data_IF_363317908296
#
_entry.id   IF_363317908296
#
_cell.length_a   1.000
_cell.length_b   1.000
_cell.length_c   1.000
_cell.angle_alpha   90.00
_cell.angle_beta   90.00
_cell.angle_gamma   90.00
#
_symmetry.space_group_name_H-M   'P 1'
#
loop_
_entity.id
_entity.type
_entity.pdbx_description
1 polymer ?
#
# COMPACT_ATOMS: atom_id res chain seq x y z
N UNK A 1 -59.19 -5.93 -26.60
CA UNK A 1 -58.16 -6.33 -26.07
C UNK A 1 -57.28 -5.87 -25.36
N UNK A 2 -57.00 -6.16 -24.31
CA UNK A 2 -56.31 -4.87 -22.97
C UNK A 2 -54.60 -5.79 -23.14
N UNK A 3 -53.39 -4.64 -22.92
CA UNK A 3 -52.46 -5.08 -22.07
C UNK A 3 -51.06 -4.24 -23.10
N UNK A 4 -50.76 -3.39 -21.93
CA UNK A 4 -49.54 -2.54 -21.74
C UNK A 4 -48.21 -2.69 -22.91
N UNK A 5 -47.93 -1.26 -22.44
CA UNK A 5 -46.52 -1.16 -23.95
C UNK A 5 -45.21 -1.64 -23.04
N UNK A 6 -44.38 -2.65 -23.48
CA UNK A 6 -43.18 -2.70 -23.26
C UNK A 6 -41.78 -1.73 -23.11
N UNK A 7 -41.22 -2.36 -22.19
CA UNK A 7 -39.90 -1.03 -21.49
C UNK A 7 -38.80 -1.42 -22.88
N UNK A 8 -38.29 -0.10 -22.77
CA UNK A 8 -37.37 0.49 -23.71
C UNK A 8 -36.28 -0.34 -23.44
N UNK A 9 -34.99 -0.99 -23.99
CA UNK A 9 -34.14 -1.66 -23.08
C UNK A 9 -33.07 -0.73 -23.60
N UNK A 10 -31.97 -0.54 -22.26
CA UNK A 10 -30.88 0.19 -22.14
C UNK A 10 -30.19 -0.24 -23.08
N UNK A 11 -29.23 0.50 -24.06
CA UNK A 11 -28.08 -0.29 -25.02
C UNK A 11 -26.76 -0.89 -23.63
N UNK A 12 -26.32 -2.03 -24.22
CA UNK A 12 -25.13 -2.44 -23.30
C UNK A 12 -24.17 -1.64 -23.32
N UNK A 13 -23.17 -1.62 -22.12
CA UNK A 13 -21.49 -0.85 -21.80
C UNK A 13 -20.79 -1.52 -22.72
N UNK A 14 -19.70 -0.12 -23.71
CA UNK A 14 -18.69 -0.77 -23.98
C UNK A 14 -17.34 -1.21 -23.27
N UNK A 15 -16.40 -2.17 -23.45
CA UNK A 15 -15.35 -2.85 -23.12
C UNK A 15 -15.25 -3.75 -22.26
N UNK A 16 -16.03 -5.19 -22.50
CA UNK A 16 -15.79 -6.17 -22.07
C UNK A 16 -14.86 -6.85 -22.45
N UNK A 17 -13.39 -6.77 -21.85
CA UNK A 17 -12.44 -7.48 -22.51
C UNK A 17 -12.69 -9.36 -22.13
N UNK A 18 -12.54 -10.04 -23.21
CA UNK A 18 -12.86 -11.54 -23.68
C UNK A 18 -12.03 -12.36 -22.60
N UNK A 19 -12.61 -13.53 -21.49
CA UNK A 19 -12.12 -14.38 -20.94
C UNK A 19 -11.74 -15.04 -21.82
N UNK A 20 -10.69 -15.67 -21.65
CA UNK A 20 -9.77 -16.79 -21.95
C UNK A 20 -10.20 -18.04 -21.61
N UNK A 21 -10.51 -19.21 -22.41
CA UNK A 21 -11.16 -19.80 -22.71
C UNK A 21 -10.55 -21.15 -22.11
N UNK A 22 -11.86 -22.07 -21.35
CA UNK A 22 -11.49 -22.78 -20.38
C UNK A 22 -11.69 -24.16 -20.56
N UNK A 23 -9.91 -24.60 -21.14
CA UNK A 23 -9.71 -25.85 -21.59
C UNK A 23 -10.62 -27.04 -21.26
N UNK A 24 -11.11 -28.21 -21.23
CA UNK A 24 -12.39 -28.77 -21.04
C UNK A 24 -11.06 -30.19 -21.41
N UNK A 25 -10.79 -31.34 -20.04
CA UNK A 25 -10.57 -32.27 -20.22
C UNK A 25 -9.69 -32.68 -18.95
N UNK A 26 -10.03 -34.30 -18.27
CA UNK A 26 -10.72 -34.99 -18.68
C UNK A 26 -10.83 -36.06 -17.39
N UNK A 27 -11.59 -36.94 -17.35
CA UNK A 27 -12.21 -38.08 -16.34
C UNK A 27 -10.83 -38.99 -16.02
N UNK A 28 -10.51 -39.32 -15.20
CA UNK A 28 -9.47 -40.70 -15.04
C UNK A 28 -8.92 -40.61 -13.58
N UNK A 29 -8.25 -41.19 -13.19
CA UNK A 29 -8.04 -41.83 -11.67
C UNK A 29 -7.01 -41.62 -10.92
N UNK A 30 -6.72 -41.39 -9.89
CA UNK A 30 -5.61 -41.57 -9.10
C UNK A 30 -4.12 -41.19 -9.03
N UNK A 31 -3.30 -40.74 -8.30
CA UNK A 31 -1.67 -40.49 -8.03
C UNK A 31 -1.30 -39.56 -8.25
N UNK A 32 0.18 -39.36 -7.54
CA UNK A 32 1.21 -38.58 -7.47
C UNK A 32 0.89 -37.52 -7.06
N UNK A 33 1.15 -37.07 -6.01
CA UNK A 33 1.79 -35.48 -5.55
C UNK A 33 3.02 -35.13 -6.50
N UNK A 34 2.51 -34.12 -7.31
CA UNK A 34 3.57 -33.03 -8.26
C UNK A 34 3.02 -31.65 -8.08
N UNK A 35 3.47 -31.35 -7.04
CA UNK A 35 3.72 -29.66 -6.64
C UNK A 35 5.02 -29.73 -6.94
N UNK A 36 5.53 -29.26 -8.08
CA UNK A 36 6.69 -28.93 -8.81
C UNK A 36 7.05 -27.26 -7.86
N UNK A 37 8.31 -27.25 -7.27
CA UNK A 37 8.59 -26.40 -6.99
C UNK A 37 8.67 -25.19 -7.85
N UNK A 38 7.99 -24.11 -7.77
CA UNK A 38 7.91 -23.25 -8.90
C UNK A 38 9.30 -22.47 -8.40
N UNK A 39 10.07 -23.07 -10.10
CA UNK A 39 11.55 -22.97 -9.71
C UNK A 39 11.90 -20.81 -9.49
N UNK A 40 12.52 -20.88 -8.43
CA UNK A 40 12.73 -19.99 -7.36
C UNK A 40 13.05 -18.52 -7.83
N UNK A 41 11.71 -17.92 -7.92
CA UNK A 41 12.09 -16.29 -7.54
C UNK A 41 13.32 -16.28 -6.53
N UNK A 42 14.41 -16.67 -6.46
CA UNK A 42 15.66 -15.94 -6.08
C UNK A 42 14.86 -14.71 -5.31
N UNK A 43 14.57 -15.21 -3.94
CA UNK A 43 14.17 -13.79 -2.93
C UNK A 43 15.39 -13.15 -3.48
N UNK A 44 15.51 -11.70 -4.27
CA UNK A 44 16.44 -10.82 -3.87
C UNK A 44 16.96 -10.44 -2.92
N UNK A 45 17.98 -11.33 -2.37
CA UNK A 45 18.44 -10.98 -0.96
C UNK A 45 18.17 -9.76 -0.36
N UNK A 46 17.89 -9.91 0.57
CA UNK A 46 17.60 -8.46 1.91
C UNK A 46 19.14 -7.69 1.63
N UNK A 47 19.39 -7.29 1.03
CA UNK A 47 20.35 -6.42 0.90
C UNK A 47 20.51 -5.83 2.56
N UNK A 48 21.41 -6.70 3.44
CA UNK A 48 22.02 -6.74 4.49
C UNK A 48 22.58 -5.53 5.22
N UNK A 49 22.48 -4.67 4.24
CA UNK A 49 23.53 -3.34 4.38
C UNK A 49 23.18 -2.24 4.24
N UNK A 50 21.76 -1.96 4.62
CA UNK A 50 21.42 -0.57 4.66
C UNK A 50 21.73 0.17 5.99
N UNK A 51 22.16 1.62 6.13
CA UNK A 51 22.66 2.17 6.49
C UNK A 51 20.96 2.95 7.08
N UNK A 52 20.36 2.10 7.37
CA UNK A 52 18.73 2.36 7.71
C UNK A 52 18.29 1.94 9.55
N UNK A 53 17.96 2.64 10.39
CA UNK A 53 17.89 2.82 11.67
C UNK A 53 17.32 1.81 11.65
N UNK A 54 17.32 1.18 13.35
CA UNK A 54 16.85 -0.05 13.53
C UNK A 54 15.35 0.22 13.36
N UNK A 55 14.02 -1.31 12.97
CA UNK A 55 12.69 -0.99 13.02
C UNK A 55 11.81 -0.01 13.47
N UNK A 56 12.38 -0.22 14.74
CA UNK A 56 11.58 0.71 16.00
C UNK A 56 12.01 2.28 15.99
N UNK A 57 13.35 2.36 15.59
CA UNK A 57 13.73 3.83 15.51
C UNK A 57 13.53 4.57 13.92
N UNK A 58 13.19 3.95 12.84
CA UNK A 58 12.53 3.79 11.81
C UNK A 58 11.13 4.70 11.93
N UNK A 59 10.28 3.62 12.52
CA UNK A 59 8.73 3.85 12.75
C UNK A 59 8.81 5.23 13.74
N UNK A 60 9.81 5.19 14.88
CA UNK A 60 9.28 7.09 15.60
C UNK A 60 10.14 8.02 14.23
N UNK A 61 10.40 7.73 13.79
CA UNK A 61 10.97 8.56 12.53
C UNK A 61 9.42 9.37 11.53
N UNK A 62 9.11 8.00 11.31
CA UNK A 62 8.06 7.67 10.64
C UNK A 62 6.62 8.58 11.43
N UNK A 63 6.51 8.35 12.48
CA UNK A 63 5.18 8.92 13.27
C UNK A 63 5.64 10.49 13.52
N UNK A 64 7.18 10.96 13.93
CA UNK A 64 7.51 11.99 13.65
C UNK A 64 7.09 13.03 12.58
N UNK A 65 7.59 12.89 11.95
CA UNK A 65 7.59 12.93 9.76
C UNK A 65 5.30 13.27 9.98
N UNK A 66 4.66 12.42 10.07
CA UNK A 66 3.83 12.95 9.92
C UNK A 66 2.52 13.57 11.17
N UNK A 67 2.99 13.29 12.28
CA UNK A 67 2.93 14.48 13.13
C UNK A 67 2.99 16.15 13.13
N UNK A 68 4.42 16.20 12.33
CA UNK A 68 4.99 17.34 12.00
C UNK A 68 3.85 17.79 10.89
N UNK A 69 3.60 16.60 10.05
CA UNK A 69 3.26 17.48 8.47
C UNK A 69 1.80 17.77 8.98
N UNK A 70 0.55 16.94 10.09
CA UNK A 70 -0.86 17.30 10.25
C UNK A 70 -1.11 17.93 11.60
N UNK A 71 0.49 18.40 11.96
CA UNK A 71 0.01 19.53 13.04
C UNK A 71 0.07 21.33 12.11
N UNK A 72 0.29 21.13 11.19
CA UNK A 72 0.35 22.39 9.96
C UNK A 72 -0.93 22.98 9.34
N UNK A 73 -1.58 23.89 9.86
CA UNK A 73 -2.24 24.38 8.91
C UNK A 73 -3.86 23.43 8.70
N UNK A 74 -4.49 23.24 9.82
CA UNK A 74 -5.50 22.16 9.80
C UNK A 74 -5.79 20.84 9.28
N UNK A 75 -4.25 20.47 8.41
CA UNK A 75 -4.20 18.98 7.74
C UNK A 75 -4.51 17.77 8.89
N UNK A 76 -4.94 18.05 9.90
CA UNK A 76 -5.40 16.88 10.91
C UNK A 76 -6.66 16.74 10.39
N UNK A 77 -7.88 17.42 9.92
CA UNK A 77 -8.62 16.70 10.16
C UNK A 77 -9.24 17.00 8.38
N UNK A 78 -8.90 17.89 7.71
CA UNK A 78 -9.24 17.55 6.11
C UNK A 78 -8.49 16.55 5.40
N UNK A 79 -7.04 16.13 5.41
CA UNK A 79 -6.36 15.61 5.09
C UNK A 79 -6.32 14.17 4.99
N UNK A 80 -6.72 13.27 4.55
CA UNK A 80 -6.79 11.95 4.20
C UNK A 80 -5.65 11.24 4.62
N UNK A 81 -4.65 11.72 4.24
CA UNK A 81 -3.11 11.12 4.94
C UNK A 81 -3.21 11.00 6.48
N UNK A 82 -3.69 12.10 7.39
CA UNK A 82 -3.57 12.85 8.19
C UNK A 82 -4.46 11.47 9.18
N UNK A 83 -5.90 11.59 8.66
CA UNK A 83 -7.11 10.50 9.18
C UNK A 83 -6.36 9.01 9.03
N UNK A 84 -5.90 8.90 7.63
CA UNK A 84 -5.60 7.26 7.58
C UNK A 84 -4.34 6.85 8.47
N UNK A 85 -3.48 7.66 8.76
CA UNK A 85 -2.47 7.75 9.70
C UNK A 85 -2.51 7.54 11.02
N UNK A 86 -3.37 8.40 11.15
CA UNK A 86 -3.94 8.59 13.23
C UNK A 86 -4.86 7.34 13.39
N UNK A 87 -5.88 6.88 12.30
CA UNK A 87 -6.26 5.61 12.85
C UNK A 87 -5.65 4.25 12.58
N UNK A 88 -4.47 4.40 11.80
CA UNK A 88 -3.34 3.30 11.80
C UNK A 88 -2.62 3.26 12.58
N UNK A 89 -1.98 4.22 13.00
CA UNK A 89 -1.11 4.59 14.56
C UNK A 89 -1.82 3.81 15.58
N UNK A 90 -2.74 4.66 15.23
CA UNK A 90 -3.07 3.81 17.14
C UNK A 90 -3.89 2.44 16.99
N UNK A 91 -3.99 1.84 15.85
CA UNK A 91 -4.59 0.73 15.76
C UNK A 91 -3.21 -0.37 15.74
N UNK A 92 -1.78 0.29 15.73
CA UNK A 92 -0.27 -0.25 15.69
C UNK A 92 -0.29 -0.06 17.33
N UNK A 93 0.26 0.78 17.73
CA UNK A 93 0.34 1.41 19.20
C UNK A 93 -0.76 0.07 20.22
N UNK A 94 -2.28 0.33 20.03
CA UNK A 94 -2.71 -1.01 20.66
C UNK A 94 -2.57 -2.20 20.62
N UNK A 95 -1.91 -2.56 19.21
CA UNK A 95 -1.71 -4.42 19.06
C UNK A 95 0.06 -4.22 19.91
N UNK A 96 0.92 -3.41 19.52
CA UNK A 96 2.07 -3.18 20.56
C UNK A 96 1.81 -3.37 21.82
N UNK A 97 0.96 -2.92 22.80
CA UNK A 97 0.49 -2.79 23.71
C UNK A 97 0.07 -4.09 24.41
N UNK A 98 -0.62 -5.32 23.21
CA UNK A 98 -1.20 -6.42 23.29
C UNK A 98 0.14 -7.85 23.38
N UNK A 99 1.49 -7.43 22.57
CA UNK A 99 2.69 -7.71 22.02
C UNK A 99 1.93 -8.44 20.66
N UNK A 100 0.92 -7.99 20.10
CA UNK A 100 0.05 -8.73 18.61
C UNK A 100 0.92 -8.22 17.84
N UNK A 101 0.94 -8.77 16.44
CA UNK A 101 1.46 -8.03 15.02
C UNK A 101 0.25 -7.53 14.56
N UNK A 102 0.61 -6.04 14.24
CA UNK A 102 -0.19 -5.32 14.11
C UNK A 102 -0.65 -5.67 12.77
N UNK A 103 -1.90 -4.81 12.25
CA UNK A 103 -2.65 -5.18 10.72
C UNK A 103 -2.15 -4.02 9.59
N UNK A 104 -1.85 -4.85 8.77
CA UNK A 104 -1.37 -4.13 7.49
C UNK A 104 -2.70 -2.91 7.98
N UNK A 105 -2.07 -1.49 6.92
CA UNK A 105 -2.54 -0.45 6.70
C UNK A 105 -3.82 -0.97 5.69
N UNK A 106 -5.13 -0.31 6.17
CA UNK A 106 -6.42 -0.94 5.44
C UNK A 106 -6.20 0.15 3.72
N UNK A 107 -6.57 -0.73 2.50
CA UNK A 107 -6.84 -0.28 1.18
C UNK A 107 -7.63 1.06 1.06
N UNK A 108 -8.22 0.95 1.73
CA UNK A 108 -9.75 1.88 1.65
C UNK A 108 -9.17 3.36 2.37
N UNK A 109 -9.47 4.50 2.05
CA UNK A 109 -8.62 5.71 2.16
C UNK A 109 -7.38 5.75 1.77
N UNK A 110 -6.37 5.25 1.61
CA UNK A 110 -5.44 5.44 0.67
C UNK A 110 -4.98 6.81 0.70
N UNK A 111 -4.01 7.82 0.96
CA UNK A 111 -3.48 8.81 0.68
C UNK A 111 -3.22 9.29 -0.58
N UNK A 112 -2.79 10.62 -1.19
CA UNK A 112 -2.69 10.48 -2.44
C UNK A 112 -1.11 10.24 -2.67
N UNK A 113 -0.92 9.83 -3.51
CA UNK A 113 0.75 9.85 -4.14
C UNK A 113 1.03 10.75 -3.86
N UNK A 114 0.64 12.22 -4.83
CA UNK A 114 1.28 13.38 -5.11
C UNK A 114 1.79 14.16 -2.79
N UNK A 115 0.19 13.81 -2.08
CA UNK A 115 0.51 14.32 -0.34
C UNK A 115 1.09 13.43 0.03
N UNK A 116 1.53 12.21 -0.45
CA UNK A 116 2.88 11.28 0.43
C UNK A 116 3.49 12.32 -0.23
N UNK A 117 4.01 12.04 -1.73
CA UNK A 117 5.29 13.30 -2.31
C UNK A 117 5.95 14.94 -1.28
N UNK A 118 4.51 15.27 -1.38
CA UNK A 118 4.66 16.58 -0.64
C UNK A 118 5.43 16.28 0.66
N UNK A 119 4.35 15.52 1.26
CA UNK A 119 4.93 15.78 3.16
C UNK A 119 6.47 14.87 2.93
N UNK A 120 6.61 14.14 2.66
CA UNK A 120 8.08 13.84 2.30
C UNK A 120 9.69 14.53 2.01
N UNK A 121 8.71 15.33 0.92
CA UNK A 121 10.04 16.44 0.36
C UNK A 121 10.15 17.31 1.33
N UNK A 122 8.81 17.78 1.73
CA UNK A 122 9.03 19.22 2.71
C UNK A 122 9.75 18.54 4.00
N UNK A 123 9.32 17.14 4.85
CA UNK A 123 9.87 17.09 5.72
C UNK A 123 11.63 16.69 5.54
N UNK A 124 12.21 16.52 4.47
CA UNK A 124 13.59 16.23 4.42
C UNK A 124 14.07 17.55 3.96
N UNK A 125 13.45 18.56 3.35
CA UNK A 125 13.86 20.11 3.30
C UNK A 125 14.03 20.64 4.75
N UNK A 126 13.98 20.11 5.88
CA UNK A 126 13.62 20.97 7.12
C UNK A 126 14.89 20.36 7.33
N UNK A 127 16.36 21.41 7.75
CA UNK A 127 17.33 21.03 8.83
C UNK A 127 17.34 20.12 9.27
N UNK A 128 18.18 18.95 9.05
CA UNK A 128 18.93 17.95 10.13
C UNK A 128 18.12 16.44 10.08
N UNK A 129 17.13 16.90 9.60
CA UNK A 129 16.16 15.72 8.93
C UNK A 129 16.71 14.74 7.68
N UNK A 130 17.48 15.24 6.86
CA UNK A 130 18.51 14.80 5.64
C UNK A 130 18.32 13.28 6.26
N UNK A 131 19.01 13.05 7.14
CA UNK A 131 19.59 12.01 7.65
C UNK A 131 18.55 10.67 8.35
N UNK A 132 17.50 11.09 8.59
CA UNK A 132 16.32 10.33 9.05
C UNK A 132 16.05 9.20 8.60
N UNK A 133 15.56 8.01 8.38
CA UNK A 133 14.83 7.19 8.04
C UNK A 133 13.70 6.84 6.90
N UNK A 134 13.53 8.00 6.92
CA UNK A 134 11.95 8.24 5.84
C UNK A 134 13.10 9.27 5.24
N UNK A 135 14.06 10.24 5.08
CA UNK A 135 14.68 10.77 3.81
C UNK A 135 16.12 9.72 3.33
N UNK A 136 16.25 8.62 3.75
CA UNK A 136 17.00 8.00 3.38
C UNK A 136 16.38 6.83 2.44
N UNK A 137 14.86 6.42 2.65
CA UNK A 137 14.30 5.83 1.97
C UNK A 137 13.70 6.64 1.00
N UNK A 138 13.25 7.78 1.18
CA UNK A 138 12.67 8.35 -0.08
C UNK A 138 13.92 8.89 -1.04
N UNK A 139 14.47 9.21 -0.97
CA UNK A 139 15.81 9.53 -1.42
C UNK A 139 16.05 8.31 -2.86
N UNK A 140 16.13 7.24 -2.43
CA UNK A 140 16.36 5.70 -2.96
C UNK A 140 15.26 5.48 -3.40
N UNK A 141 13.94 5.90 -3.37
CA UNK A 141 12.64 5.94 -4.29
C UNK A 141 12.59 6.94 -5.30
N UNK A 142 13.18 8.06 -5.38
CA UNK A 142 13.57 8.65 -6.42
C UNK A 142 14.85 8.03 -7.19
N UNK A 143 15.34 7.64 -6.55
CA UNK A 143 17.17 7.18 -7.87
C UNK A 143 16.48 6.02 -8.83
N UNK A 144 15.65 5.39 -8.05
CA UNK A 144 14.94 3.88 -8.44
C UNK A 144 14.21 4.31 -9.98
N UNK A 145 13.98 5.57 -10.04
CA UNK A 145 12.38 5.95 -11.14
C UNK A 145 13.10 6.96 -12.13
N UNK A 146 14.70 7.35 -12.07
CA UNK A 146 15.94 7.52 -12.98
C UNK A 146 16.41 7.17 -13.42
N UNK A 147 16.24 5.81 -13.38
CA UNK A 147 16.74 4.41 -14.07
C UNK A 147 15.83 3.81 -15.22
#
# INVERSE_FOLDING_TARGET
>A
EGRRPAKKQKPPPPGGYPKRPKSRGGDGPEEVDRRQPRPGRERKGKPEDYDLPAPKALEEHMDAMHDWWCEQEDRAESSKLCISWYKHSNIRKAALEKDEKPPPPPREGRPDMSEIEEMHTSWCDVEGNEKTGPCKMWRRRGAEMDL
#
